data_IF_885672751199
#
_entry.id   IF_885672751199
#
_cell.length_a   1.000
_cell.length_b   1.000
_cell.length_c   1.000
_cell.angle_alpha   90.00
_cell.angle_beta   90.00
_cell.angle_gamma   90.00
#
_symmetry.space_group_name_H-M   'P 1'
#
loop_
_entity.id
_entity.type
_entity.pdbx_description
1 polymer ?
#
# COMPACT_ATOMS: atom_id res chain seq x y z
N UNK A 1 8.40 -5.57 -24.75
CA UNK A 1 9.61 -5.45 -24.21
C UNK A 1 10.31 -4.08 -23.36
N UNK A 2 10.92 -3.10 -24.22
CA UNK A 2 11.06 -2.28 -23.21
C UNK A 2 10.85 -1.71 -22.00
N UNK A 3 9.27 -1.69 -21.75
CA UNK A 3 8.94 -1.59 -20.51
C UNK A 3 8.96 -2.42 -19.90
N UNK A 4 8.76 -3.86 -20.11
CA UNK A 4 9.66 -4.87 -19.09
C UNK A 4 10.57 -4.83 -18.48
N UNK A 5 11.83 -4.39 -19.35
CA UNK A 5 13.43 -4.70 -18.80
C UNK A 5 12.95 -3.41 -18.01
N UNK A 6 12.60 -1.60 -17.83
CA UNK A 6 12.84 -0.79 -17.72
C UNK A 6 12.36 -1.27 -15.68
N UNK A 7 11.14 -1.97 -16.12
CA UNK A 7 10.66 -2.68 -14.45
C UNK A 7 11.80 -3.46 -14.38
N UNK A 8 12.35 -4.46 -14.85
CA UNK A 8 12.99 -5.19 -13.90
C UNK A 8 14.73 -4.24 -13.52
N UNK A 9 14.70 -3.22 -14.44
CA UNK A 9 16.18 -2.62 -13.94
C UNK A 9 15.55 -1.87 -12.54
N UNK A 10 14.46 -1.43 -12.77
CA UNK A 10 13.88 -0.70 -11.21
C UNK A 10 13.73 -1.38 -9.55
N UNK A 11 13.33 -3.05 -10.44
CA UNK A 11 13.39 -3.67 -9.15
C UNK A 11 15.05 -4.74 -8.84
N UNK A 12 15.55 -4.65 -9.26
CA UNK A 12 16.86 -4.44 -9.45
C UNK A 12 17.70 -3.49 -8.66
N UNK A 13 17.87 -2.08 -9.41
CA UNK A 13 18.04 -0.80 -8.55
C UNK A 13 17.64 -0.74 -7.38
N UNK A 14 16.47 -1.06 -6.67
CA UNK A 14 15.49 -0.92 -5.36
C UNK A 14 16.04 -2.40 -5.07
N UNK A 15 15.73 -3.40 -5.46
CA UNK A 15 16.12 -4.74 -4.59
C UNK A 15 17.59 -5.10 -4.39
N UNK A 16 18.40 -4.71 -4.93
CA UNK A 16 19.93 -4.83 -4.88
C UNK A 16 20.90 -4.06 -4.24
N UNK A 17 20.71 -3.04 -4.04
CA UNK A 17 21.07 -1.99 -2.60
C UNK A 17 20.57 -2.70 -1.50
N UNK A 18 19.29 -2.87 -1.59
CA UNK A 18 18.64 -3.17 -0.20
C UNK A 18 19.31 -4.34 0.15
N UNK A 19 19.60 -5.48 -0.70
CA UNK A 19 19.68 -7.12 -0.26
C UNK A 19 21.02 -6.98 -0.39
N UNK A 20 22.25 -5.91 -0.42
CA UNK A 20 23.45 -5.44 -0.03
C UNK A 20 23.68 -4.79 1.39
N UNK A 21 22.69 -4.05 1.82
CA UNK A 21 22.38 -4.04 3.14
C UNK A 21 22.68 -4.76 4.21
N UNK A 22 23.60 -3.97 4.86
CA UNK A 22 24.29 -5.92 6.14
C UNK A 22 23.67 -5.55 6.95
N UNK A 23 22.80 -4.31 6.97
CA UNK A 23 22.56 -3.50 8.23
C UNK A 23 20.93 -3.21 8.43
N UNK A 24 20.31 -4.39 8.68
CA UNK A 24 18.87 -4.08 8.24
C UNK A 24 17.67 -3.08 9.13
N UNK A 25 18.26 -2.91 10.71
CA UNK A 25 18.17 -2.28 11.27
C UNK A 25 18.49 -1.07 11.22
N UNK A 26 19.01 -0.22 10.45
CA UNK A 26 19.79 1.01 10.09
C UNK A 26 19.10 0.76 8.89
N UNK A 27 18.65 0.16 7.92
CA UNK A 27 17.61 0.60 6.78
C UNK A 27 16.21 1.08 7.41
N UNK A 28 15.56 0.17 8.11
CA UNK A 28 14.40 0.59 8.61
C UNK A 28 14.56 1.74 9.63
N UNK A 29 15.68 2.24 10.27
CA UNK A 29 15.51 3.42 10.99
C UNK A 29 15.99 4.66 9.44
N UNK A 30 16.56 4.12 9.07
CA UNK A 30 16.58 5.11 7.57
C UNK A 30 15.31 5.34 6.71
N UNK A 31 14.38 4.41 6.71
CA UNK A 31 13.29 4.60 6.25
C UNK A 31 12.23 5.33 6.79
N UNK A 32 12.12 5.09 8.21
CA UNK A 32 11.51 5.64 9.50
C UNK A 32 11.95 7.36 9.25
N UNK A 33 13.33 7.58 9.11
CA UNK A 33 13.78 9.15 9.44
C UNK A 33 13.47 9.63 7.82
N UNK A 34 13.32 9.15 6.72
CA UNK A 34 12.59 9.37 5.56
C UNK A 34 11.30 9.62 5.93
N UNK A 35 10.24 8.87 6.18
CA UNK A 35 8.83 9.07 6.76
C UNK A 35 8.91 10.55 7.82
N UNK A 36 9.69 10.32 8.74
CA UNK A 36 9.67 11.84 9.58
C UNK A 36 9.85 12.90 8.88
N UNK A 37 10.35 12.84 7.93
CA UNK A 37 10.76 14.04 6.90
C UNK A 37 9.87 14.46 6.06
N UNK A 38 8.91 13.13 5.48
CA UNK A 38 7.61 13.34 4.44
C UNK A 38 6.52 13.90 5.49
N UNK A 39 6.83 13.60 7.02
CA UNK A 39 5.44 14.46 7.62
C UNK A 39 5.94 15.44 7.85
N UNK A 40 6.94 16.39 8.02
CA UNK A 40 6.91 17.90 8.01
C UNK A 40 7.11 18.86 7.22
N UNK A 41 7.44 18.06 5.90
CA UNK A 41 7.38 18.75 5.08
C UNK A 41 6.06 18.65 4.28
N UNK A 42 5.39 17.83 4.63
CA UNK A 42 3.86 17.93 4.30
C UNK A 42 2.81 18.99 5.87
N UNK A 43 3.82 19.14 6.47
CA UNK A 43 2.82 19.91 7.71
C UNK A 43 3.14 21.52 7.54
N UNK A 44 4.42 21.59 6.71
CA UNK A 44 4.83 22.81 6.34
C UNK A 44 4.03 23.16 5.06
N UNK A 45 3.46 22.30 4.21
CA UNK A 45 2.49 23.02 3.34
C UNK A 45 1.20 22.78 3.07
N UNK A 46 0.79 23.04 4.84
CA UNK A 46 -0.15 23.67 5.51
C UNK A 46 -0.32 25.19 5.40
N UNK A 47 1.05 25.51 5.65
CA UNK A 47 1.06 27.09 5.67
C UNK A 47 1.00 27.42 4.44
N UNK A 48 1.23 26.65 2.89
CA UNK A 48 1.27 27.37 1.63
C UNK A 48 -0.27 27.74 1.09
N UNK A 49 -1.36 26.72 1.92
CA UNK A 49 -2.33 26.69 1.51
C UNK A 49 -2.23 26.26 0.46
N UNK A 50 -3.39 25.06 0.21
CA UNK A 50 -3.47 23.74 -0.61
C UNK A 50 -4.99 23.10 -0.20
N UNK A 51 -5.97 23.98 0.21
CA UNK A 51 -7.13 23.44 0.67
C UNK A 51 -7.66 23.47 -0.65
N UNK A 52 -8.85 22.24 -0.57
CA UNK A 52 -9.92 22.40 -1.87
C UNK A 52 -10.98 21.93 -1.27
N UNK A 53 -11.86 21.96 -1.64
CA UNK A 53 -13.64 21.56 -1.14
C UNK A 53 -13.51 19.37 -1.43
N UNK A 54 -12.46 19.35 -1.95
CA UNK A 54 -12.41 17.55 -2.32
C UNK A 54 -11.29 17.29 -0.94
N UNK A 55 -10.51 17.89 -0.51
CA UNK A 55 -9.41 17.84 0.45
C UNK A 55 -8.27 18.38 -0.08
N UNK A 56 -7.02 18.06 1.51
CA UNK A 56 -5.89 18.52 1.12
C UNK A 56 -4.76 17.30 0.25
N UNK A 57 -4.22 18.13 -0.89
CA UNK A 57 -3.48 17.04 -1.07
C UNK A 57 -1.70 17.34 -0.67
N UNK A 58 -1.48 18.07 -0.32
CA UNK A 58 -0.27 18.19 0.29
C UNK A 58 0.86 18.51 -0.88
N UNK A 59 2.20 17.80 -0.84
CA UNK A 59 2.76 17.76 -1.95
C UNK A 59 2.30 16.50 -3.16
N UNK A 60 0.86 16.09 -2.91
CA UNK A 60 0.94 15.11 -3.98
C UNK A 60 -0.22 15.84 -4.90
N UNK A 61 -0.33 14.94 -5.94
CA UNK A 61 -1.02 15.63 -6.92
C UNK A 61 -2.62 15.36 -6.66
N UNK A 62 -2.88 13.93 -5.92
CA UNK A 62 -4.16 14.00 -5.23
C UNK A 62 -4.30 13.59 -3.90
N UNK A 63 -5.55 14.13 -3.83
CA UNK A 63 -5.59 13.81 -2.22
C UNK A 63 -5.87 11.96 -1.33
N UNK A 64 -5.92 11.58 -2.26
CA UNK A 64 -6.06 9.67 -1.91
C UNK A 64 -4.62 9.38 -1.24
N UNK A 65 -3.51 9.82 -2.86
CA UNK A 65 -2.40 9.46 -2.42
C UNK A 65 -1.72 10.32 -1.39
N UNK A 66 -1.84 11.58 -0.93
CA UNK A 66 -1.73 12.37 0.39
C UNK A 66 -2.14 11.50 1.62
N UNK A 67 -3.40 11.13 1.78
CA UNK A 67 -4.10 9.61 2.60
C UNK A 67 -3.22 8.51 2.56
N UNK A 68 -2.80 7.85 1.79
CA UNK A 68 -2.23 6.80 1.76
C UNK A 68 -0.61 6.85 2.41
N UNK A 69 -0.11 7.90 1.92
CA UNK A 69 1.58 8.22 2.32
C UNK A 69 1.42 8.71 3.63
N UNK A 70 0.02 9.34 4.24
CA UNK A 70 0.03 9.35 5.81
C UNK A 70 -0.28 8.69 6.53
N UNK A 71 -1.26 7.50 5.94
CA UNK A 71 -1.12 6.18 6.28
C UNK A 71 0.33 5.27 6.92
N UNK A 72 0.86 5.59 5.51
CA UNK A 72 2.60 5.10 6.16
C UNK A 72 3.17 5.08 6.77
N UNK A 73 3.41 6.86 6.64
CA UNK A 73 4.08 8.10 7.87
C UNK A 73 3.70 7.48 9.34
N UNK A 74 2.17 7.56 9.48
CA UNK A 74 1.47 6.78 10.50
C UNK A 74 1.99 5.80 11.21
N UNK A 75 2.11 4.58 10.29
CA UNK A 75 2.96 3.42 10.94
C UNK A 75 4.57 3.28 11.54
N UNK A 76 5.14 3.80 10.51
CA UNK A 76 6.55 3.74 10.75
C UNK A 76 6.57 4.93 11.60
N UNK A 77 5.87 6.15 12.18
CA UNK A 77 5.84 6.64 13.65
C UNK A 77 5.38 5.59 14.76
N UNK A 78 4.85 5.08 14.34
CA UNK A 78 4.44 3.71 15.53
C UNK A 78 5.98 2.83 15.82
N UNK A 79 6.09 2.25 14.73
CA UNK A 79 7.53 1.45 14.84
C UNK A 79 8.48 2.42 15.93
N UNK A 80 8.92 3.50 15.19
CA UNK A 80 9.62 4.35 15.59
C UNK A 80 9.36 4.79 17.01
N UNK A 81 8.53 5.04 17.34
CA UNK A 81 7.76 5.12 19.12
C UNK A 81 7.85 3.80 20.03
N UNK A 82 7.72 3.01 19.63
CA UNK A 82 7.93 1.03 19.96
C UNK A 82 9.42 0.89 20.21
N UNK A 83 10.47 1.35 19.36
CA UNK A 83 11.60 1.17 19.48
C UNK A 83 12.42 2.05 20.05
N UNK A 84 12.11 3.23 20.54
CA UNK A 84 12.79 4.55 20.86
C UNK A 84 12.50 4.75 22.16
N UNK A 85 13.10 5.53 23.01
CA UNK A 85 13.05 6.13 24.56
C UNK A 85 13.50 7.27 24.58
N UNK A 86 12.92 7.99 25.83
CA UNK A 86 13.26 8.81 25.92
C UNK A 86 12.51 9.97 25.37
N UNK A 87 13.07 11.48 24.94
CA UNK A 87 12.95 12.23 23.94
C UNK A 87 12.58 11.77 22.73
N UNK A 88 13.19 10.86 21.60
CA UNK A 88 13.01 10.23 20.56
C UNK A 88 11.65 10.29 20.58
N UNK A 89 11.24 9.24 21.57
CA UNK A 89 9.80 8.68 21.55
C UNK A 89 8.78 9.66 21.32
N UNK A 90 9.04 10.78 22.43
CA UNK A 90 7.92 11.79 22.02
C UNK A 90 7.95 12.86 21.04
N UNK A 91 9.02 12.43 20.34
CA UNK A 91 8.89 13.07 19.00
C UNK A 91 8.50 12.01 17.86
N UNK A 92 8.78 10.85 18.15
CA UNK A 92 7.64 9.72 16.88
C UNK A 92 6.06 9.79 17.47
N UNK A 93 6.04 10.31 18.52
CA UNK A 93 4.53 10.12 19.05
C UNK A 93 3.51 11.52 18.56
N UNK A 94 4.48 12.45 18.66
CA UNK A 94 4.04 13.91 18.05
C UNK A 94 4.20 13.78 16.22
N UNK A 95 4.84 12.90 16.07
CA UNK A 95 4.80 13.09 14.39
C UNK A 95 3.86 11.89 13.81
N UNK A 96 3.26 11.31 14.83
CA UNK A 96 2.06 9.67 14.97
C UNK A 96 0.93 10.39 14.60
N UNK A 97 1.01 11.82 15.76
CA UNK A 97 -0.33 12.36 15.89
C UNK A 97 -0.23 13.08 14.45
N UNK A 98 0.20 14.14 14.11
CA UNK A 98 0.66 14.97 12.70
C UNK A 98 0.51 14.09 11.62
N UNK A 99 1.02 12.79 11.53
CA UNK A 99 0.30 11.74 10.52
C UNK A 99 -1.42 11.65 9.98
N UNK A 100 -1.73 11.43 11.25
CA UNK A 100 -3.32 11.46 11.72
C UNK A 100 -4.13 12.66 11.35
N UNK A 101 -3.50 13.70 11.77
CA UNK A 101 -3.80 15.18 11.41
C UNK A 101 -4.25 14.95 9.95
N UNK A 102 -2.79 14.94 9.05
CA UNK A 102 -2.77 15.26 7.55
C UNK A 102 -3.38 14.00 6.92
N UNK A 103 -3.86 12.67 7.11
CA UNK A 103 -4.71 11.54 6.90
C UNK A 103 -6.48 12.47 6.95
N UNK A 104 -6.34 12.74 8.43
CA UNK A 104 -7.74 13.28 8.24
C UNK A 104 -8.07 14.39 6.89
N UNK A 105 -7.10 15.28 7.29
CA UNK A 105 -7.26 16.76 5.87
C UNK A 105 -7.02 16.46 4.83
N UNK A 106 -6.20 15.17 4.50
CA UNK A 106 -6.66 14.82 3.43
C UNK A 106 -7.75 14.30 2.66
N UNK A 107 -9.01 14.45 3.52
CA UNK A 107 -9.87 13.20 3.09
C UNK A 107 -10.35 12.47 2.52
N UNK A 108 -9.11 11.40 2.46
CA UNK A 108 -9.02 10.35 1.69
C UNK A 108 -9.95 9.07 2.94
N UNK A 109 -10.97 8.73 2.43
CA UNK A 109 -11.94 8.27 3.36
C UNK A 109 -11.34 6.79 3.11
N UNK A 110 -10.91 6.18 2.59
CA UNK A 110 -10.06 4.71 2.39
C UNK A 110 -9.10 5.05 2.90
N UNK A 111 -8.30 5.69 3.03
CA UNK A 111 -6.68 5.81 3.59
C UNK A 111 -7.22 6.11 5.40
N UNK A 112 -8.00 7.13 5.64
CA UNK A 112 -8.02 7.30 6.90
C UNK A 112 -8.78 6.19 7.91
N UNK A 113 -9.58 5.62 7.37
CA UNK A 113 -10.34 4.33 7.60
C UNK A 113 -9.32 3.19 8.02
N UNK A 114 -8.70 2.94 6.72
CA UNK A 114 -7.38 2.10 6.81
C UNK A 114 -5.81 2.39 7.98
N UNK A 115 -5.72 3.37 8.13
CA UNK A 115 -4.77 4.03 9.28
C UNK A 115 -5.29 3.59 10.18
N UNK A 116 -6.57 3.39 10.76
CA UNK A 116 -7.20 3.56 11.86
C UNK A 116 -7.31 1.80 12.47
N UNK A 117 -7.99 1.05 11.29
CA UNK A 117 -8.10 -0.29 11.67
C UNK A 117 -7.31 -1.26 11.21
N UNK A 118 -6.21 -0.96 10.46
CA UNK A 118 -5.09 -1.92 9.95
C UNK A 118 -3.93 -2.34 11.60
N UNK A 119 -3.57 -1.34 11.88
CA UNK A 119 -3.08 -1.60 13.46
C UNK A 119 -3.88 -2.50 14.27
N UNK A 120 -5.25 -2.51 14.62
CA UNK A 120 -5.68 -3.23 15.56
C UNK A 120 -5.74 -5.08 14.96
N UNK A 121 -5.75 -5.06 13.68
CA UNK A 121 -5.73 -6.39 12.58
C UNK A 121 -4.30 -7.12 12.94
N UNK A 122 -3.07 -6.07 12.61
CA UNK A 122 -1.74 -6.06 13.16
C UNK A 122 -1.58 -6.58 14.43
N UNK A 123 -2.18 -6.02 15.75
CA UNK A 123 -2.51 -6.75 17.01
C UNK A 123 -2.50 -7.41 17.38
N UNK A 124 -3.46 -7.92 16.82
CA UNK A 124 -4.41 -9.62 16.84
C UNK A 124 -3.49 -10.48 16.76
N UNK A 125 -2.95 -9.82 15.09
CA UNK A 125 -1.90 -10.80 14.49
C UNK A 125 -0.54 -11.31 15.56
N UNK A 126 -0.43 -10.16 15.93
CA UNK A 126 1.44 -10.30 16.69
C UNK A 126 1.35 -10.68 18.07
N UNK A 127 0.06 -10.02 18.48
CA UNK A 127 0.50 -10.19 20.30
C UNK A 127 -0.60 -11.46 20.55
N UNK A 128 -2.15 -11.53 19.94
CA UNK A 128 -2.96 -12.82 20.08
C UNK A 128 -2.83 -13.75 19.47
N UNK A 129 -2.95 -14.10 18.26
CA UNK A 129 -2.92 -14.91 17.34
C UNK A 129 -2.11 -15.98 18.02
N UNK A 130 -2.30 -17.19 18.87
CA UNK A 130 -1.14 -18.07 19.63
C UNK A 130 -1.31 -18.63 18.34
N UNK A 131 -0.17 -19.79 17.54
CA UNK A 131 0.28 -21.03 16.92
C UNK A 131 -1.06 -22.23 17.32
N UNK A 132 -1.43 -22.43 18.10
CA UNK A 132 -2.53 -23.35 18.71
C UNK A 132 -3.94 -23.11 18.42
N UNK A 133 -4.46 -22.09 17.55
CA UNK A 133 -5.86 -21.62 17.57
C UNK A 133 -5.97 -22.01 16.05
N UNK A 134 -7.31 -22.41 15.51
CA UNK A 134 -7.77 -22.66 14.19
C UNK A 134 -8.64 -21.67 13.56
N UNK A 135 -9.24 -22.44 12.32
CA UNK A 135 -10.33 -21.97 11.77
C UNK A 135 -10.81 -20.17 12.58
N UNK A 136 -11.55 -20.36 13.06
CA UNK A 136 -12.27 -19.36 14.08
C UNK A 136 -11.41 -17.99 13.77
N UNK A 137 -10.08 -17.88 14.16
CA UNK A 137 -9.31 -16.90 14.20
C UNK A 137 -9.39 -15.79 12.49
N UNK A 138 -9.47 -16.88 11.57
CA UNK A 138 -9.42 -16.65 10.20
C UNK A 138 -11.02 -15.98 9.88
N UNK A 139 -12.04 -16.47 10.25
CA UNK A 139 -13.43 -16.46 10.32
C UNK A 139 -13.65 -14.33 11.15
N UNK A 140 -13.00 -14.21 12.40
CA UNK A 140 -13.34 -13.52 12.64
C UNK A 140 -12.24 -12.07 12.07
N UNK A 141 -10.92 -12.52 11.76
CA UNK A 141 -10.56 -11.48 10.88
C UNK A 141 -11.56 -11.76 9.62
N UNK A 142 -11.68 -12.36 8.51
CA UNK A 142 -13.19 -12.06 7.53
C UNK A 142 -14.16 -10.96 8.01
N UNK A 143 -14.60 -11.59 9.18
CA UNK A 143 -15.50 -10.58 9.88
C UNK A 143 -15.31 -9.45 9.98
N UNK A 144 -14.04 -8.87 10.35
CA UNK A 144 -13.35 -7.63 10.53
C UNK A 144 -13.40 -6.86 9.40
N UNK A 145 -13.18 -7.50 8.40
CA UNK A 145 -12.87 -6.79 6.90
C UNK A 145 -14.03 -6.79 6.30
N UNK A 146 -15.03 -7.67 6.66
CA UNK A 146 -16.14 -7.39 6.01
C UNK A 146 -17.08 -6.61 6.57
N UNK A 147 -17.00 -6.65 7.86
CA UNK A 147 -18.10 -5.57 8.37
C UNK A 147 -17.35 -4.19 7.91
N UNK A 148 -16.14 -3.88 8.24
CA UNK A 148 -15.92 -3.14 7.70
C UNK A 148 -16.07 -2.18 6.38
N UNK A 149 -16.22 -3.16 5.18
CA UNK A 149 -16.11 -2.75 3.72
C UNK A 149 -17.54 -2.27 3.80
N UNK A 150 -18.32 -2.90 4.25
CA UNK A 150 -19.68 -3.17 4.73
C UNK A 150 -19.89 -1.03 5.64
N UNK A 151 -19.10 -1.24 6.54
CA UNK A 151 -19.25 0.19 7.03
C UNK A 151 -18.79 1.75 6.00
N UNK A 152 -17.54 1.04 5.15
CA UNK A 152 -16.89 2.23 4.28
C UNK A 152 -18.49 2.77 3.60
N UNK A 153 -18.91 1.44 2.86
CA UNK A 153 -20.28 1.77 1.97
C UNK A 153 -21.06 2.48 2.29
N UNK A 154 -21.74 2.18 3.85
CA UNK A 154 -22.65 3.04 4.65
C UNK A 154 -22.01 4.26 4.80
N UNK A 155 -20.98 4.58 5.42
CA UNK A 155 -20.60 6.00 5.03
C UNK A 155 -20.52 6.67 3.97
N UNK A 156 -20.12 5.79 2.51
CA UNK A 156 -20.56 6.66 1.42
C UNK A 156 -21.89 6.82 0.51
N UNK A 157 -22.96 6.34 1.21
CA UNK A 157 -24.27 6.64 1.21
C UNK A 157 -24.65 7.86 1.34
N UNK A 158 -24.21 8.91 2.40
CA UNK A 158 -24.28 10.55 2.62
C UNK A 158 -23.22 10.83 1.51
N UNK A 159 -22.19 10.52 0.46
CA UNK A 159 -22.33 11.76 -0.79
C UNK A 159 -22.71 10.92 -2.10
N UNK A 160 -24.08 10.08 -2.04
CA UNK A 160 -24.53 9.10 -3.21
C UNK A 160 -25.94 10.56 -3.12
N UNK A 161 -26.24 10.99 -2.43
CA UNK A 161 -27.25 12.71 -2.34
C UNK A 161 -26.48 13.59 -3.01
N UNK A 162 -24.88 13.98 -2.80
CA UNK A 162 -24.52 14.92 -3.93
C UNK A 162 -24.18 14.33 -5.34
N UNK A 163 -23.37 13.27 -5.42
CA UNK A 163 -23.16 12.78 -7.03
C UNK A 163 -24.39 12.89 -7.80
N UNK A 164 -25.55 11.62 -7.09
CA UNK A 164 -26.72 12.19 -8.05
C UNK A 164 -27.27 12.94 -8.28
N UNK A 165 -26.78 14.81 -7.61
CA UNK A 165 -27.68 16.14 -7.70
C UNK A 165 -26.57 16.60 -8.71
N UNK A 166 -25.29 16.17 -9.09
CA UNK A 166 -24.33 17.11 -9.60
C UNK A 166 -23.95 16.74 -10.93
N UNK A 167 -23.41 15.33 -10.71
CA UNK A 167 -23.28 14.41 -12.11
C UNK A 167 -24.44 13.19 -12.63
N UNK A 168 -25.77 13.40 -11.93
CA UNK A 168 -26.68 12.00 -12.61
C UNK A 168 -26.19 10.90 -12.28
N UNK A 169 -25.57 10.51 -11.83
CA UNK A 169 -25.39 8.73 -11.26
C UNK A 169 -24.82 8.63 -9.68
N UNK A 170 -25.02 7.01 -9.73
CA UNK A 170 -25.19 7.01 -8.26
C UNK A 170 -24.35 5.82 -7.78
N UNK A 171 -23.47 5.26 -8.92
CA UNK A 171 -22.48 5.04 -8.81
C UNK A 171 -20.87 4.89 -8.40
N UNK A 172 -20.02 4.08 -7.44
CA UNK A 172 -18.97 4.71 -6.66
C UNK A 172 -17.75 5.80 -7.50
N UNK A 173 -18.03 7.11 -7.36
CA UNK A 173 -17.56 7.76 -7.98
C UNK A 173 -17.08 7.39 -9.30
N UNK A 174 -18.23 6.92 -10.53
CA UNK A 174 -17.82 6.55 -12.14
C UNK A 174 -17.30 5.13 -12.02
N UNK A 175 -16.66 4.71 -10.79
CA UNK A 175 -15.77 3.11 -10.99
C UNK A 175 -15.90 2.31 -11.73
N UNK A 176 -17.65 1.90 -11.29
CA UNK A 176 -18.12 0.69 -12.05
C UNK A 176 -18.32 0.90 -13.69
N UNK A 177 -18.13 1.59 -13.89
CA UNK A 177 -18.34 1.99 -15.27
C UNK A 177 -16.66 2.26 -15.97
N UNK A 178 -15.90 2.41 -15.28
CA UNK A 178 -14.64 1.83 -15.31
C UNK A 178 -13.87 0.57 -15.41
N UNK A 179 -14.87 -0.09 -14.43
CA UNK A 179 -14.55 -1.87 -14.21
C UNK A 179 -15.14 -2.66 -14.79
N UNK A 180 -16.15 -2.10 -15.22
CA UNK A 180 -17.33 -2.84 -17.01
C UNK A 180 -15.99 -2.87 -17.98
N UNK A 181 -15.28 -1.49 -18.46
CA UNK A 181 -14.95 -1.00 -19.34
C UNK A 181 -13.57 -2.09 -19.17
N UNK A 182 -13.21 -1.99 -18.47
CA UNK A 182 -11.61 -2.79 -17.40
C UNK A 182 -11.62 -4.22 -18.06
N UNK A 183 -13.43 -4.71 -17.69
CA UNK A 183 -13.17 -6.26 -17.80
C UNK A 183 -13.58 -6.87 -19.32
N UNK A 184 -13.92 -5.90 -19.77
CA UNK A 184 -14.33 -5.90 -21.18
C UNK A 184 -13.44 -6.10 -22.02
N UNK A 185 -12.13 -5.28 -22.11
CA UNK A 185 -10.91 -5.44 -22.25
C UNK A 185 -9.92 -7.04 -21.84
N UNK A 186 -10.19 -6.93 -20.44
CA UNK A 186 -9.86 -8.46 -19.53
C UNK A 186 -9.93 -9.73 -20.29
N UNK A 187 -11.33 -9.84 -20.64
CA UNK A 187 -11.57 -11.00 -21.60
C UNK A 187 -11.20 -11.61 -23.06
N UNK A 188 -10.69 -10.15 -23.61
CA UNK A 188 -8.99 -10.08 -24.91
C UNK A 188 -8.01 -10.43 -24.36
N UNK A 189 -7.59 -10.66 -23.45
CA UNK A 189 -6.40 -11.17 -23.07
C UNK A 189 -5.83 -11.70 -21.80
N UNK A 190 -6.78 -12.73 -21.62
CA UNK A 190 -7.17 -13.16 -19.81
C UNK A 190 -6.07 -13.39 -19.13
N UNK A 191 -5.23 -14.05 -19.87
CA UNK A 191 -3.89 -15.00 -19.38
C UNK A 191 -2.54 -13.75 -19.41
N UNK A 192 -2.64 -12.99 -20.17
CA UNK A 192 -1.24 -12.57 -20.75
C UNK A 192 -1.54 -10.83 -20.33
N UNK A 193 -2.83 -10.61 -19.95
CA UNK A 193 -3.00 -8.78 -20.32
C UNK A 193 -2.17 -8.41 -22.25
N UNK A 194 -2.73 -7.03 -21.62
CA UNK A 194 -2.30 -6.28 -22.22
C UNK A 194 -0.84 -5.51 -22.57
N UNK A 195 -0.51 -6.28 -21.68
CA UNK A 195 1.19 -5.99 -21.66
C UNK A 195 1.49 -4.18 -20.54
N UNK A 196 2.61 -4.39 -19.87
CA UNK A 196 2.98 -3.70 -18.72
C UNK A 196 2.82 -1.90 -19.17
N UNK A 197 2.02 -1.65 -18.43
CA UNK A 197 2.03 0.07 -18.23
C UNK A 197 1.30 0.39 -20.16
N UNK A 198 0.64 -0.76 -20.50
CA UNK A 198 0.38 -0.14 -22.60
C UNK A 198 -1.26 -0.19 -22.81
N UNK A 199 -1.26 -0.44 -21.17
CA UNK A 199 -3.53 -0.09 -21.42
C UNK A 199 -3.61 1.66 -20.94
N UNK A 200 -2.99 2.07 -19.78
CA UNK A 200 -3.12 3.21 -19.34
C UNK A 200 -2.28 4.10 -19.95
N UNK A 201 -2.79 5.12 -20.37
CA UNK A 201 -1.71 6.60 -20.45
C UNK A 201 -0.83 6.31 -21.75
N UNK A 202 -1.07 5.53 -23.17
CA UNK A 202 -0.06 5.51 -24.07
C UNK A 202 0.51 6.81 -24.85
N UNK A 203 -0.45 7.81 -24.36
CA UNK A 203 -0.74 8.94 -25.52
C UNK A 203 -2.13 8.36 -26.76
N UNK A 204 -2.05 8.98 -27.97
CA UNK A 204 -3.05 8.37 -28.71
C UNK A 204 -3.22 7.07 -29.06
N UNK A 205 -2.51 6.28 -28.43
CA UNK A 205 -2.35 4.51 -28.90
C UNK A 205 -2.64 3.93 -27.68
N UNK A 206 -3.21 4.76 -26.64
CA UNK A 206 -3.55 3.93 -25.38
C UNK A 206 -5.22 3.34 -25.88
N UNK A 207 -5.56 1.92 -25.28
CA UNK A 207 -6.72 1.52 -25.74
C UNK A 207 -8.14 2.21 -24.97
N UNK A 208 -7.98 2.80 -24.15
CA UNK A 208 -8.57 3.88 -23.64
C UNK A 208 -9.17 4.85 -24.14
N UNK A 209 -8.61 5.35 -24.77
CA UNK A 209 -8.58 6.45 -26.11
C UNK A 209 -10.24 6.58 -27.23
N UNK A 210 -10.86 7.42 -26.82
CA UNK A 210 -12.06 7.79 -27.62
C UNK A 210 -13.19 7.14 -26.64
N UNK A 211 -13.24 6.76 -25.75
CA UNK A 211 -14.50 6.47 -24.61
C UNK A 211 -14.65 7.35 -23.82
N UNK A 212 -15.37 8.52 -23.86
CA UNK A 212 -16.18 9.72 -23.01
C UNK A 212 -15.14 10.38 -21.70
N UNK A 213 -15.75 10.09 -20.98
CA UNK A 213 -14.88 10.54 -19.28
C UNK A 213 -13.66 9.28 -19.20
N UNK A 214 -13.55 8.04 -19.62
CA UNK A 214 -12.42 7.00 -19.44
C UNK A 214 -11.29 7.80 -20.43
N UNK A 215 -11.26 8.30 -21.10
CA UNK A 215 -10.87 8.90 -22.29
C UNK A 215 -9.55 10.25 -21.10
N UNK A 216 -8.43 9.54 -20.88
CA UNK A 216 -7.58 10.09 -19.99
C UNK A 216 -7.58 9.77 -18.55
N UNK A 217 -7.89 8.60 -18.63
CA UNK A 217 -7.46 7.64 -17.14
C UNK A 217 -6.36 7.10 -17.31
N UNK A 218 -5.33 6.99 -16.26
CA UNK A 218 -4.32 6.63 -16.20
C UNK A 218 -4.22 5.38 -15.33
N UNK A 219 -5.17 4.69 -14.65
CA UNK A 219 -5.47 3.69 -13.95
C UNK A 219 -6.82 3.30 -13.64
N UNK A 220 -7.19 1.69 -13.13
CA UNK A 220 -8.64 2.01 -13.03
C UNK A 220 -9.00 1.84 -11.80
N UNK A 221 -8.78 2.53 -10.93
CA UNK A 221 -8.46 2.89 -9.06
C UNK A 221 -9.09 1.42 -8.03
N UNK A 222 -8.04 0.58 -8.97
CA UNK A 222 -8.08 -0.53 -8.24
C UNK A 222 -7.19 -1.64 -8.50
N UNK A 223 -6.04 -1.69 -8.14
CA UNK A 223 -4.77 -2.54 -8.11
C UNK A 223 -4.72 -3.91 -8.86
N UNK A 224 -6.28 -4.92 -8.14
CA UNK A 224 -6.01 -6.11 -8.93
C UNK A 224 -6.97 -6.11 -10.59
N UNK A 225 -7.35 -5.76 -10.84
CA UNK A 225 -8.03 -5.23 -11.86
C UNK A 225 -7.16 -4.16 -13.34
N UNK A 226 -5.86 -3.31 -12.37
CA UNK A 226 -4.99 -2.99 -13.34
C UNK A 226 -3.97 -4.29 -13.68
N UNK A 227 -3.72 -4.96 -12.44
CA UNK A 227 -2.69 -6.17 -12.35
C UNK A 227 -3.35 -7.25 -13.78
N UNK A 228 -4.58 -7.74 -13.56
CA UNK A 228 -5.51 -8.28 -14.42
C UNK A 228 -5.37 -7.83 -15.96
N UNK A 229 -5.39 -6.78 -16.11
CA UNK A 229 -5.67 -5.43 -17.76
C UNK A 229 -4.18 -6.03 -18.17
N UNK A 230 -2.92 -5.37 -17.70
CA UNK A 230 -1.68 -5.09 -17.96
C UNK A 230 -0.92 -6.34 -18.06
N UNK A 231 -1.45 -7.37 -16.99
CA UNK A 231 -0.38 -8.70 -16.72
C UNK A 231 -1.25 -10.18 -16.80
N UNK A 232 -2.24 -9.20 -17.43
CA UNK A 232 -3.32 -11.35 -17.31
C UNK A 232 -3.36 -11.40 -15.72
N UNK A 233 -3.78 -12.87 -15.80
CA UNK A 233 -3.69 -14.05 -14.79
C UNK A 233 -2.41 -14.70 -14.28
N UNK A 234 -1.25 -14.65 -15.32
CA UNK A 234 -0.50 -14.59 -14.45
C UNK A 234 0.24 -13.74 -13.81
N UNK A 235 0.14 -12.86 -13.94
CA UNK A 235 0.72 -11.47 -13.16
C UNK A 235 0.20 -11.74 -12.20
N UNK A 236 -1.11 -11.55 -11.64
CA UNK A 236 -2.23 -11.57 -10.40
C UNK A 236 -1.31 -12.91 -10.00
N UNK A 237 -1.17 -14.07 -10.30
CA UNK A 237 -0.97 -15.13 -9.50
C UNK A 237 0.46 -14.64 -8.84
N UNK A 238 1.53 -14.29 -9.93
CA UNK A 238 2.91 -13.95 -9.45
C UNK A 238 2.72 -13.17 -8.18
N UNK A 239 1.87 -12.00 -8.19
CA UNK A 239 1.10 -10.88 -6.99
C UNK A 239 1.14 -11.70 -6.00
N UNK A 240 0.18 -12.69 -5.84
CA UNK A 240 -0.14 -13.71 -4.36
C UNK A 240 1.00 -14.48 -3.97
N UNK A 241 1.46 -15.18 -4.88
CA UNK A 241 2.34 -15.74 -4.41
C UNK A 241 4.27 -14.97 -3.63
N UNK A 242 4.07 -13.72 -4.17
CA UNK A 242 5.16 -12.25 -3.45
C UNK A 242 4.54 -12.32 -1.84
N UNK A 243 3.20 -11.93 -1.83
CA UNK A 243 2.39 -11.98 -0.81
C UNK A 243 2.50 -12.75 0.21
N UNK A 244 2.21 -14.25 -0.08
CA UNK A 244 2.84 -15.63 0.99
C UNK A 244 3.70 -15.62 1.00
N UNK A 245 4.98 -15.65 -0.25
CA UNK A 245 6.22 -15.49 0.18
C UNK A 245 6.75 -14.36 1.54
N UNK A 246 6.23 -13.44 1.42
CA UNK A 246 6.68 -11.95 2.24
C UNK A 246 5.71 -12.56 4.07
N UNK A 247 4.40 -13.27 4.02
CA UNK A 247 3.43 -13.25 4.89
C UNK A 247 4.29 -14.21 5.85
N UNK A 248 4.31 -15.28 4.87
CA UNK A 248 5.06 -16.61 5.62
C UNK A 248 7.29 -16.11 6.17
N UNK A 249 7.58 -15.65 4.99
CA UNK A 249 8.79 -14.99 5.95
C UNK A 249 8.35 -14.50 7.76
N UNK A 250 7.61 -13.26 7.18
CA UNK A 250 7.31 -12.57 8.49
C UNK A 250 6.81 -13.30 9.54
N UNK A 251 6.17 -14.64 9.55
CA UNK A 251 5.74 -14.99 10.79
C UNK A 251 6.68 -16.22 10.98
N UNK A 252 7.35 -16.56 10.23
CA UNK A 252 8.18 -18.17 9.96
C UNK A 252 9.53 -16.85 10.79
N UNK A 253 10.12 -15.85 10.75
CA UNK A 253 11.16 -15.64 10.98
C UNK A 253 11.56 -15.38 12.50
N UNK A 254 13.19 -15.99 13.07
CA UNK A 254 13.06 -15.70 14.30
C UNK A 254 13.77 -14.28 14.47
N UNK A 255 14.26 -13.80 13.77
CA UNK A 255 15.10 -12.56 13.95
C UNK A 255 14.31 -11.24 13.81
N UNK A 256 12.99 -11.68 13.13
CA UNK A 256 12.39 -10.03 12.79
C UNK A 256 11.81 -10.03 14.44
N UNK A 257 11.58 -9.10 15.04
CA UNK A 257 11.40 -8.60 16.71
C UNK A 257 9.98 -8.36 16.22
N UNK A 258 9.59 -7.79 17.41
CA UNK A 258 7.70 -8.15 17.38
C UNK A 258 7.10 -6.26 16.74
N UNK A 259 7.95 -5.51 17.08
CA UNK A 259 7.63 -4.16 16.48
C UNK A 259 8.20 -4.20 14.98
N UNK A 260 8.65 -4.68 14.61
CA UNK A 260 8.76 -4.87 13.04
C UNK A 260 8.03 -5.76 12.54
N UNK A 261 7.99 -6.95 13.30
CA UNK A 261 6.62 -7.85 13.01
C UNK A 261 5.48 -7.27 12.57
N UNK A 262 5.23 -6.00 13.36
CA UNK A 262 3.84 -5.16 13.35
C UNK A 262 4.06 -4.71 12.67
N UNK A 263 5.03 -3.92 12.22
CA UNK A 263 5.07 -2.77 10.88
C UNK A 263 4.86 -3.56 9.57
N UNK A 264 5.76 -4.67 9.66
CA UNK A 264 5.12 -5.26 8.37
C UNK A 264 4.36 -5.85 8.18
N UNK A 265 3.24 -6.27 9.10
CA UNK A 265 1.73 -6.78 8.69
C UNK A 265 0.83 -5.44 8.83
N UNK A 266 0.82 -3.96 9.12
CA UNK A 266 0.51 -2.89 9.10
C UNK A 266 0.76 -2.41 7.04
N UNK A 267 2.04 -3.19 6.96
CA UNK A 267 2.30 -2.50 5.58
C UNK A 267 1.34 -3.30 4.75
N UNK A 268 1.93 -4.50 4.98
CA UNK A 268 0.59 -5.49 3.99
C UNK A 268 -0.71 -5.46 3.81
N UNK A 269 -1.12 -5.51 4.85
CA UNK A 269 -2.72 -5.26 4.94
C UNK A 269 -3.11 -4.09 4.92
N UNK A 270 -2.42 -2.72 4.68
CA UNK A 270 -2.74 -1.35 4.48
C UNK A 270 -2.70 -1.98 2.66
N UNK A 271 -1.62 -2.70 2.31
CA UNK A 271 -1.18 -2.96 0.66
C UNK A 271 -2.34 -3.63 -0.01
N UNK A 272 -2.77 -4.34 0.77
CA UNK A 272 -3.52 -5.36 0.63
C UNK A 272 -5.18 -4.90 -0.31
N UNK A 273 -5.37 -4.36 1.25
CA UNK A 273 -7.09 -3.55 1.32
C UNK A 273 -6.82 -2.30 0.56
N UNK A 274 -5.88 -1.03 0.80
CA UNK A 274 -6.15 0.02 -0.12
C UNK A 274 -5.87 0.10 -1.96
N UNK A 275 -5.19 -1.17 -2.16
CA UNK A 275 -5.82 -1.81 -3.46
C UNK A 275 -6.67 -2.15 -4.34
N UNK A 276 -8.10 -2.58 -3.06
CA UNK A 276 -9.02 -2.52 -3.55
C UNK A 276 -9.90 -1.18 -4.43
N UNK A 277 -9.40 0.15 -3.49
CA UNK A 277 -9.74 1.20 -4.25
C UNK A 277 -8.94 2.10 -4.63
N UNK A 278 -7.58 2.04 -5.30
CA UNK A 278 -6.28 2.51 -5.39
C UNK A 278 -6.03 1.67 -6.51
N UNK A 279 -4.91 2.22 -7.20
CA UNK A 279 -3.73 1.16 -7.90
C UNK A 279 -2.59 1.35 -7.82
N UNK A 280 -1.99 0.49 -6.64
CA UNK A 280 -0.02 1.07 -6.59
C UNK A 280 0.51 -0.26 -6.76
N UNK A 281 -0.08 -1.79 -7.15
CA UNK A 281 0.27 -3.11 -7.62
C UNK A 281 1.18 -2.80 -8.80
N UNK A 282 2.70 -2.98 -8.44
CA UNK A 282 3.32 -2.67 -10.08
C UNK A 282 3.61 -1.53 -10.58
N UNK A 283 2.67 -0.77 -10.31
CA UNK A 283 3.05 0.96 -10.83
C UNK A 283 4.50 1.77 -9.68
N UNK A 284 5.48 1.71 -11.19
CA UNK A 284 6.73 2.30 -11.16
C UNK A 284 6.38 3.94 -10.22
N UNK A 285 7.30 3.81 -9.48
CA UNK A 285 7.66 5.16 -8.45
C UNK A 285 6.26 5.28 -7.80
N UNK A 286 5.47 4.73 -7.39
CA UNK A 286 4.35 4.76 -6.32
C UNK A 286 4.74 4.62 -5.29
N UNK A 287 4.64 5.29 -4.30
CA UNK A 287 5.36 5.50 -2.92
C UNK A 287 5.26 4.16 -2.47
N UNK A 288 3.76 3.62 -2.37
CA UNK A 288 3.41 2.18 -1.75
C UNK A 288 3.51 1.21 -2.19
N UNK A 289 4.27 1.16 -3.77
CA UNK A 289 4.93 0.01 -4.28
C UNK A 289 6.16 -0.34 -3.26
N UNK A 290 6.90 1.15 -3.58
CA UNK A 290 8.07 1.21 -3.44
C UNK A 290 8.37 0.23 -2.08
N UNK A 291 8.04 1.08 -0.77
CA UNK A 291 7.90 0.67 0.45
C UNK A 291 7.56 -1.28 0.58
N UNK A 292 6.58 -1.69 0.21
CA UNK A 292 6.16 -3.05 -0.14
C UNK A 292 7.49 -4.01 -0.43
N UNK A 293 8.11 -2.98 -1.73
CA UNK A 293 9.22 -3.68 -2.21
C UNK A 293 10.34 -4.04 -1.05
N UNK A 294 10.74 -2.75 -0.47
CA UNK A 294 11.65 -2.63 0.73
C UNK A 294 11.42 -3.72 2.04
N UNK A 295 9.66 -4.13 2.56
CA UNK A 295 9.44 -4.60 3.62
C UNK A 295 9.65 -6.13 2.96
N UNK A 296 9.03 -6.18 1.69
CA UNK A 296 9.33 -7.73 1.11
C UNK A 296 10.91 -8.32 0.93
N UNK A 297 11.90 -7.52 0.67
CA UNK A 297 13.24 -8.25 0.28
C UNK A 297 13.57 -8.02 1.84
N UNK A 298 13.43 -7.08 2.82
CA UNK A 298 13.52 -7.60 4.39
C UNK A 298 13.77 -8.77 4.88
N UNK A 299 12.12 -9.08 4.64
CA UNK A 299 11.85 -10.57 5.12
C UNK A 299 12.21 -11.92 4.25
N UNK A 300 13.13 -11.17 3.03
CA UNK A 300 13.69 -12.32 2.07
C UNK A 300 14.79 -12.72 2.92
N UNK A 301 15.50 -11.74 3.01
CA UNK A 301 17.06 -12.00 3.34
C UNK A 301 17.61 -12.72 4.86
N UNK A 302 16.64 -13.00 5.55
CA UNK A 302 16.49 -14.16 6.93
C UNK A 302 16.75 -15.31 6.62
N UNK A 303 16.20 -16.24 5.74
CA UNK A 303 16.35 -17.74 5.15
C UNK A 303 17.91 -17.62 4.83
N UNK A 304 18.39 -16.53 3.88
CA UNK A 304 19.75 -16.84 3.62
C UNK A 304 20.86 -16.92 4.65
N UNK A 305 20.65 -16.42 5.40
CA UNK A 305 21.87 -16.40 6.78
C UNK A 305 21.89 -17.40 7.89
N UNK A 306 19.77 -17.71 7.43
CA UNK A 306 19.61 -19.18 8.44
C UNK A 306 20.37 -20.73 7.64
N UNK A 307 20.31 -20.82 6.47
CA UNK A 307 20.84 -21.50 5.88
C UNK A 307 22.81 -21.73 6.17
N UNK A 308 23.38 -20.31 6.17
CA UNK A 308 24.92 -19.92 6.50
C UNK A 308 24.77 -20.41 7.84
N UNK A 309 25.66 -21.81 7.83
CA UNK A 309 25.51 -22.05 9.47
C UNK A 309 26.23 -21.52 9.46
N UNK A 310 26.59 -20.74 11.28
CA UNK A 310 27.47 -20.11 12.19
C UNK A 310 28.84 -21.09 12.36
N UNK A 311 30.27 -20.85 11.27
CA UNK A 311 31.36 -21.07 11.19
C UNK A 311 31.48 -19.73 12.63
N UNK A 312 31.59 -20.98 13.89
CA UNK A 312 32.18 -20.10 14.95
C UNK A 312 33.45 -19.72 14.36
N UNK A 313 33.91 -18.92 14.11
CA UNK A 313 35.52 -18.28 14.31
C UNK A 313 35.78 -18.22 16.18
N UNK A 314 36.44 -19.19 16.42
CA UNK A 314 37.19 -19.26 17.65
C UNK A 314 38.62 -19.05 17.24
N UNK A 315 38.59 -17.56 17.55
CA UNK A 315 40.25 -17.17 18.20
C UNK A 315 39.83 -16.10 19.37
#
# INVERSE_FOLDING_TARGET
>A
MRRYIQQLILFGSIAVPIILVFDKIKLLWFVSVFFAIVVLINTLTILQGGFTELGFAGIYRQKNEMGQVSALCFYFMIYGFSVSLGFKRQIYALLAIASIALCVLSNSKTAIALMLMVPVISYFFVYVWKKAWGIRQYAAVCIIVVVFFCLIMIFDVTVKGVSLFIYGDDTFTGRTNIWDFAFYYINNSFWFGHGYGSFWGVGDNSESLGEGFISGLIQAHNGYIDVLLELGFVGLMIFFILIIIFFVNIQSSKVIDRSSRFLFLNLLIFFLLNNLMESSIFRSFVTMWVVFLIALCFSGIDKGMSNGRVEKIKF
#
